data_IF_021136824452
#
_entry.id   IF_021136824452
#
_cell.length_a   1.000
_cell.length_b   1.000
_cell.length_c   1.000
_cell.angle_alpha   90.00
_cell.angle_beta   90.00
_cell.angle_gamma   90.00
#
_symmetry.space_group_name_H-M   'P 1'
#
loop_
_entity.id
_entity.type
_entity.pdbx_description
1 polymer ?
#
# COMPACT_ATOMS: atom_id res chain seq x y z
N UNK A 1 10.33 18.66 25.24
CA UNK A 1 10.49 18.66 24.18
C UNK A 1 9.19 19.02 23.60
N UNK A 2 8.37 20.47 22.34
CA UNK A 2 7.45 20.54 21.84
C UNK A 2 7.41 19.27 20.68
N UNK A 3 5.64 19.13 20.37
CA UNK A 3 5.32 17.88 19.65
C UNK A 3 4.83 19.11 18.67
N UNK A 4 5.40 18.37 17.42
CA UNK A 4 4.63 19.33 15.70
C UNK A 4 3.41 19.24 15.42
N UNK A 5 2.99 19.76 15.12
CA UNK A 5 1.47 19.43 14.36
C UNK A 5 1.74 19.05 13.17
N UNK A 6 0.68 18.33 12.36
CA UNK A 6 0.39 17.70 11.13
C UNK A 6 1.13 18.55 9.85
N UNK A 7 0.63 19.97 9.82
CA UNK A 7 1.13 21.26 9.19
C UNK A 7 2.56 21.23 9.28
N UNK A 8 3.46 21.05 10.45
CA UNK A 8 4.69 21.44 10.74
C UNK A 8 6.04 20.34 10.08
N UNK A 9 5.07 18.95 9.92
CA UNK A 9 5.82 17.78 9.25
C UNK A 9 6.56 18.26 8.46
N UNK A 10 6.46 19.37 7.46
CA UNK A 10 7.12 19.44 5.86
C UNK A 10 6.82 18.38 4.97
N UNK A 11 5.29 17.93 4.93
CA UNK A 11 4.76 16.75 4.54
C UNK A 11 4.74 17.78 3.11
N UNK A 12 5.20 17.12 1.80
CA UNK A 12 4.80 17.38 0.10
C UNK A 12 3.39 17.81 0.01
N UNK A 13 3.07 18.44 -0.73
CA UNK A 13 1.33 18.44 -0.91
C UNK A 13 0.66 17.42 -1.59
N UNK A 14 -0.37 17.02 -1.88
CA UNK A 14 -1.08 15.86 -2.24
C UNK A 14 -0.63 16.04 -4.04
N UNK A 15 -0.40 17.10 -4.66
CA UNK A 15 -0.29 17.25 -6.24
C UNK A 15 1.12 17.40 -6.39
N UNK A 16 2.52 17.72 -5.19
CA UNK A 16 3.69 17.17 -5.37
C UNK A 16 3.97 15.81 -5.16
N UNK A 17 3.20 15.03 -4.33
CA UNK A 17 3.24 13.80 -3.92
C UNK A 17 2.39 12.96 -5.01
N UNK A 18 1.80 12.90 -6.04
CA UNK A 18 0.86 12.79 -7.46
C UNK A 18 2.17 12.68 -8.64
N UNK A 19 2.98 14.04 -8.28
CA UNK A 19 4.18 14.23 -9.30
C UNK A 19 5.26 13.50 -9.53
N UNK A 20 5.65 12.94 -7.81
CA UNK A 20 6.61 12.61 -7.46
C UNK A 20 6.74 11.22 -7.88
N UNK A 21 8.52 10.81 -8.41
CA UNK A 21 8.72 9.58 -8.42
C UNK A 21 8.37 8.60 -7.77
N UNK A 22 7.62 7.23 -7.93
CA UNK A 22 7.22 6.60 -7.23
C UNK A 22 8.55 5.03 -6.82
N UNK A 23 8.33 4.66 -5.44
CA UNK A 23 8.38 3.64 -5.01
C UNK A 23 8.11 2.52 -5.93
N UNK A 24 8.76 1.49 -6.76
CA UNK A 24 7.77 1.01 -7.54
C UNK A 24 7.64 -0.47 -6.93
N UNK A 25 6.46 -0.47 -6.23
CA UNK A 25 5.78 -1.60 -5.56
C UNK A 25 4.31 -1.29 -5.48
N UNK A 26 3.93 -2.00 -5.47
CA UNK A 26 2.42 -1.97 -5.42
C UNK A 26 1.95 -3.08 -4.20
N UNK A 27 1.48 -2.67 -3.45
CA UNK A 27 0.41 -3.36 -2.20
C UNK A 27 -0.58 -4.10 -2.79
N UNK A 28 -0.99 -4.99 -2.55
CA UNK A 28 -2.32 -5.97 -2.79
C UNK A 28 -2.58 -5.66 -0.91
N UNK A 29 -4.08 -5.47 -0.85
CA UNK A 29 -4.86 -5.72 0.63
C UNK A 29 -5.87 -7.19 0.28
N UNK A 30 -5.49 -8.12 0.96
CA UNK A 30 -6.22 -9.19 0.30
C UNK A 30 -6.84 -9.99 1.71
N UNK A 31 -8.26 -9.52 1.71
CA UNK A 31 -9.23 -9.64 2.48
C UNK A 31 -9.35 -9.04 4.16
N UNK A 32 -8.73 -8.06 4.08
CA UNK A 32 -8.17 -7.07 5.04
C UNK A 32 -8.84 -6.55 6.11
N UNK A 33 -9.98 -7.21 7.45
CA UNK A 33 -10.60 -6.96 7.88
C UNK A 33 -10.31 -5.32 8.34
N UNK A 34 -9.63 -5.06 9.17
CA UNK A 34 -9.41 -4.13 10.31
C UNK A 34 -9.34 -2.85 9.26
N UNK A 35 -10.17 -2.10 8.84
CA UNK A 35 -10.29 -0.41 8.66
C UNK A 35 -9.54 0.06 8.95
N UNK A 36 -8.94 0.04 10.45
CA UNK A 36 -7.63 0.81 11.10
C UNK A 36 -6.43 0.87 10.32
N UNK A 37 -6.08 -0.98 9.96
CA UNK A 37 -4.90 -1.34 9.55
C UNK A 37 -4.85 -0.88 8.09
N UNK A 38 -6.12 -0.96 7.26
CA UNK A 38 -6.27 -0.57 5.93
C UNK A 38 -5.73 1.08 5.83
N UNK A 39 -5.78 2.25 6.59
CA UNK A 39 -5.25 3.05 7.09
C UNK A 39 -4.18 3.15 7.82
N UNK A 40 -3.69 2.83 8.07
CA UNK A 40 -2.08 2.38 8.46
C UNK A 40 -1.16 2.12 7.79
N UNK A 41 -1.75 1.46 6.63
CA UNK A 41 -1.33 0.69 5.84
C UNK A 41 -1.30 2.12 4.40
N UNK A 42 -1.98 2.57 4.29
CA UNK A 42 -2.30 4.36 3.23
C UNK A 42 -1.27 4.93 3.76
N UNK A 43 -0.83 5.24 5.05
CA UNK A 43 -0.34 6.21 5.75
C UNK A 43 1.24 6.03 5.84
N UNK A 44 1.62 4.56 5.71
CA UNK A 44 3.08 3.80 5.59
C UNK A 44 3.66 4.17 4.05
N UNK A 45 2.21 4.09 3.28
CA UNK A 45 2.67 3.93 1.95
C UNK A 45 2.72 5.22 0.89
N UNK A 46 1.77 6.26 2.13
CA UNK A 46 2.70 7.57 1.56
C UNK A 46 3.63 7.77 1.87
N UNK A 47 4.49 7.66 2.95
CA UNK A 47 5.47 8.37 3.69
C UNK A 47 6.71 7.41 2.95
N UNK A 48 6.20 6.24 2.11
CA UNK A 48 7.31 5.66 1.34
C UNK A 48 7.15 5.35 -0.16
N UNK A 49 5.80 7.09 -0.29
CA UNK A 49 5.79 7.10 -2.20
C UNK A 49 5.64 6.00 -2.94
N UNK A 50 4.64 5.10 -1.75
CA UNK A 50 4.51 3.83 -2.69
C UNK A 50 3.30 4.10 -3.88
N UNK A 51 3.69 3.31 -5.38
CA UNK A 51 3.32 3.32 -6.71
C UNK A 51 1.26 3.76 -6.47
N UNK A 52 1.08 2.16 -6.00
CA UNK A 52 -0.22 2.47 -5.68
C UNK A 52 -0.51 0.93 -4.75
N UNK A 53 -2.18 1.52 -4.41
CA UNK A 53 -2.77 0.38 -3.44
C UNK A 53 -3.79 -0.48 -4.28
N UNK A 54 -3.94 -1.87 -4.48
CA UNK A 54 -5.03 -3.00 -4.57
C UNK A 54 -5.83 -3.03 -3.68
N UNK A 55 -7.21 -2.57 -3.42
CA UNK A 55 -7.90 -3.27 -2.13
C UNK A 55 -8.74 -4.30 -2.61
N UNK A 56 -8.37 -5.73 -2.14
CA UNK A 56 -9.84 -6.54 -2.40
C UNK A 56 -10.44 -6.94 -1.68
N UNK A 57 -11.16 -8.09 -2.01
CA UNK A 57 -12.49 -8.64 -1.42
C UNK A 57 -12.83 -8.15 -0.16
N UNK A 58 -13.64 -8.31 0.60
CA UNK A 58 -14.13 -7.61 2.00
C UNK A 58 -13.27 -6.55 2.89
N UNK A 59 -12.35 -5.94 1.74
CA UNK A 59 -11.92 -5.56 2.75
C UNK A 59 -12.55 -3.65 2.57
N UNK A 60 -12.81 -3.37 3.80
CA UNK A 60 -13.23 -2.03 3.41
C UNK A 60 -12.52 -0.55 2.68
N UNK A 61 -12.85 -0.06 1.87
CA UNK A 61 -12.24 0.97 1.04
C UNK A 61 -12.77 2.56 1.27
N UNK A 62 -11.96 3.13 1.21
CA UNK A 62 -12.12 4.61 0.95
C UNK A 62 -13.47 5.29 0.13
N UNK A 63 -14.61 6.06 0.69
CA UNK A 63 -14.30 6.51 2.17
C UNK A 63 -15.14 6.19 3.18
N UNK A 64 -14.15 5.47 4.30
CA UNK A 64 -14.49 4.97 5.76
C UNK A 64 -14.06 5.86 7.33
N UNK A 65 -14.96 5.84 8.04
CA UNK A 65 -14.33 6.51 9.00
C UNK A 65 -13.35 6.43 9.54
N UNK A 66 -12.87 5.08 10.25
CA UNK A 66 -11.45 4.39 10.58
C UNK A 66 -10.64 4.07 9.87
N UNK A 67 -10.52 4.40 8.48
CA UNK A 67 -9.52 3.86 7.13
C UNK A 67 -9.09 5.35 7.74
N UNK A 68 -10.09 6.65 7.67
CA UNK A 68 -9.62 8.39 7.94
C UNK A 68 -8.53 8.52 8.67
N UNK A 69 -8.94 8.17 10.24
CA UNK A 69 -8.44 8.13 11.52
C UNK A 69 -7.03 7.93 11.65
N UNK A 70 -6.78 6.32 10.94
CA UNK A 70 -5.31 5.98 10.76
C UNK A 70 -4.53 6.75 9.70
N UNK A 71 -5.23 7.18 8.61
CA UNK A 71 -4.61 7.15 7.24
C UNK A 71 -4.24 8.74 7.63
N UNK A 72 -5.17 9.69 8.43
CA UNK A 72 -4.78 11.33 8.26
C UNK A 72 -4.22 11.74 7.01
N UNK A 73 -5.12 11.50 5.98
CA UNK A 73 -5.07 12.07 4.92
C UNK A 73 -4.20 11.31 3.66
N UNK A 74 -4.10 10.60 3.96
CA UNK A 74 -2.85 9.66 2.87
C UNK A 74 -3.38 8.69 1.56
N UNK A 75 -5.18 8.91 2.14
CA UNK A 75 -5.84 8.17 1.10
C UNK A 75 -6.33 8.96 -0.07
N UNK A 76 -5.78 10.18 0.34
CA UNK A 76 -6.49 11.06 -0.94
C UNK A 76 -5.01 11.72 -1.57
N UNK A 77 -3.93 10.87 -1.21
CA UNK A 77 -2.56 11.19 -2.06
C UNK A 77 -2.61 9.94 -2.65
N UNK A 78 -2.12 9.08 -2.12
CA UNK A 78 -1.90 7.13 -2.39
C UNK A 78 -3.19 6.69 -3.62
N UNK A 79 -2.58 6.56 -4.63
CA UNK A 79 -3.20 6.05 -5.51
C UNK A 79 -3.51 4.70 -5.33
N UNK A 80 -5.02 4.30 -5.20
CA UNK A 80 -5.87 2.89 -5.01
C UNK A 80 -6.71 2.29 -6.23
N UNK A 81 -6.61 1.07 -5.99
CA UNK A 81 -7.91 0.46 -7.15
C UNK A 81 -9.11 -0.51 -6.13
N UNK A 82 -9.78 -0.70 -6.67
CA UNK A 82 -10.84 -1.71 -5.60
C UNK A 82 -10.75 -2.94 -6.92
N UNK A 83 -10.45 -4.56 -6.49
CA UNK A 83 -10.77 -5.31 -7.11
C UNK A 83 -11.65 -6.08 -6.55
N UNK A 84 -12.73 -6.88 -7.05
CA UNK A 84 -13.66 -7.94 -5.88
C UNK A 84 -12.84 -9.45 -6.07
N UNK A 85 -11.58 -10.06 -6.49
CA UNK A 85 -11.12 -11.11 -6.36
C UNK A 85 -9.50 -10.71 -6.71
N UNK A 86 -8.54 -11.02 -5.06
CA UNK A 86 -7.85 -10.82 -5.00
C UNK A 86 -6.60 -11.56 -6.38
N UNK A 87 -7.32 -12.68 -6.89
CA UNK A 87 -6.11 -13.71 -7.84
C UNK A 87 -6.23 -12.76 -9.43
N UNK A 88 -7.40 -11.65 -9.33
CA UNK A 88 -7.95 -10.87 -10.72
C UNK A 88 -6.92 -9.94 -10.70
N UNK A 89 -6.45 -9.06 -9.41
CA UNK A 89 -5.43 -8.59 -9.19
C UNK A 89 -3.95 -8.82 -9.63
N UNK A 90 -3.64 -10.01 -9.13
CA UNK A 90 -2.89 -11.01 -9.00
C UNK A 90 -2.12 -11.19 -11.05
N UNK A 91 -3.62 -11.90 -11.44
CA UNK A 91 -3.26 -11.93 -12.63
C UNK A 91 -2.93 -10.84 -13.53
N UNK A 92 -3.77 -9.65 -13.65
CA UNK A 92 -3.42 -8.55 -14.11
C UNK A 92 -1.78 -7.85 -14.12
N UNK A 93 -1.15 -8.22 -12.76
CA UNK A 93 0.39 -7.35 -12.72
C UNK A 93 1.16 -8.40 -13.43
N UNK A 94 0.95 -9.56 -13.42
CA UNK A 94 1.27 -10.86 -13.71
C UNK A 94 1.97 -10.23 -15.47
N UNK A 95 0.44 -10.12 -15.96
CA UNK A 95 0.97 -9.91 -17.40
C UNK A 95 1.47 -9.17 -17.84
N UNK A 96 1.65 -7.77 -16.68
CA UNK A 96 2.24 -6.82 -16.98
C UNK A 96 4.08 -6.88 -16.26
N UNK A 97 4.12 -8.52 -16.28
CA UNK A 97 5.77 -8.38 -15.21
C UNK A 97 5.78 -8.06 -14.90
N UNK A 98 5.05 -7.74 -13.51
CA UNK A 98 5.10 -7.62 -12.15
C UNK A 98 5.48 -8.17 -11.33
N UNK A 99 7.16 -8.83 -10.61
CA UNK A 99 7.16 -9.99 -9.35
C UNK A 99 6.35 -9.57 -8.36
N UNK A 100 5.51 -11.13 -7.88
CA UNK A 100 4.84 -11.15 -6.74
C UNK A 100 4.85 -11.75 -5.96
N UNK A 101 5.20 -10.97 -4.84
CA UNK A 101 5.23 -11.32 -3.73
C UNK A 101 4.36 -11.70 -2.26
N UNK A 102 3.71 -12.78 -2.05
CA UNK A 102 3.01 -13.18 -0.75
C UNK A 102 3.99 -13.02 0.68
N UNK A 103 3.40 -12.25 2.04
CA UNK A 103 3.99 -12.42 3.21
C UNK A 103 3.25 -13.57 3.67
N UNK A 104 3.85 -14.49 4.03
CA UNK A 104 3.27 -15.82 4.62
C UNK A 104 4.11 -16.52 5.27
N UNK A 105 3.88 -16.65 6.77
CA UNK A 105 4.12 -17.80 7.81
C UNK A 105 4.20 -19.21 7.24
N UNK A 106 5.28 -19.69 6.48
CA UNK A 106 5.35 -21.08 5.94
C UNK A 106 6.64 -22.09 6.05
N UNK A 107 6.78 -23.09 5.68
CA UNK A 107 8.25 -23.63 5.81
C UNK A 107 9.57 -23.39 4.95
N UNK A 108 8.26 -23.08 3.26
CA UNK A 108 9.38 -22.50 2.58
C UNK A 108 9.30 -21.31 2.47
N UNK A 109 8.91 -20.17 3.18
CA UNK A 109 9.21 -18.44 2.99
C UNK A 109 10.39 -18.46 3.13
N UNK A 110 10.90 -17.33 2.73
CA UNK A 110 12.78 -16.68 2.54
C UNK A 110 12.22 -15.33 3.42
N UNK A 111 13.20 -15.93 4.32
CA UNK A 111 12.98 -14.57 5.28
C UNK A 111 13.64 -13.40 4.93
N UNK A 112 12.82 -12.03 5.41
CA UNK A 112 12.57 -10.79 4.89
C UNK A 112 14.48 -10.21 4.67
N UNK A 113 15.38 -10.29 5.70
CA UNK A 113 16.09 -9.90 6.17
C UNK A 113 17.34 -10.46 4.93
N UNK A 114 16.77 -11.98 4.56
CA UNK A 114 17.90 -12.89 3.36
C UNK A 114 17.05 -12.64 1.97
N UNK A 115 15.92 -11.79 1.94
CA UNK A 115 15.34 -11.65 0.71
C UNK A 115 16.19 -10.66 -0.12
N UNK A 116 16.22 -10.50 -1.44
CA UNK A 116 17.02 -9.28 -2.44
C UNK A 116 15.93 -8.69 -3.58
N UNK A 117 15.75 -7.94 -3.48
CA UNK A 117 14.73 -7.58 -4.91
C UNK A 117 15.87 -7.63 -6.18
N UNK A 118 15.10 -8.33 -7.15
CA UNK A 118 16.13 -8.87 -8.37
C UNK A 118 15.28 -7.96 -9.65
N UNK A 119 14.29 -7.43 -9.34
CA UNK A 119 13.08 -7.07 -10.37
C UNK A 119 13.07 -5.49 -9.51
N UNK A 120 12.69 -4.51 -11.06
CA UNK A 120 12.68 -3.19 -11.00
C UNK A 120 11.14 -2.74 -10.73
N UNK A 121 9.59 -3.48 -10.69
CA UNK A 121 8.90 -3.81 -10.15
C UNK A 121 7.77 -4.95 -9.48
N UNK A 122 7.49 -4.87 -8.49
CA UNK A 122 6.85 -5.31 -7.31
C UNK A 122 5.62 -5.51 -6.63
N UNK A 123 4.92 -6.38 -6.84
CA UNK A 123 3.75 -6.42 -5.63
C UNK A 123 3.89 -7.12 -4.50
N UNK A 124 3.38 -6.95 -3.52
CA UNK A 124 3.20 -7.76 -2.49
C UNK A 124 1.55 -7.81 -1.98
N UNK A 125 1.47 -9.00 -1.76
CA UNK A 125 0.17 -9.63 -0.89
C UNK A 125 0.33 -9.44 0.55
N UNK A 126 -0.75 -9.16 0.94
CA UNK A 126 -0.82 -8.79 2.67
C UNK A 126 -2.25 -8.95 2.85
#
# INVERSE_FOLDING_TARGET
MKKLKNNELGRISIEEFKNADKTPITVILDNVRSALNVGSIFRSSDAFLINKIIICGITATPPNKEIRKTALGSSDSVKWEYCEKTIDAVLKLKKNQTYIIGIEQTKNSKYLNNFKILKNTIAIVV
#
